data_IF_312854745165
#
_entry.id   IF_312854745165
#
_cell.length_a   1.000
_cell.length_b   1.000
_cell.length_c   1.000
_cell.angle_alpha   90.00
_cell.angle_beta   90.00
_cell.angle_gamma   90.00
#
_symmetry.space_group_name_H-M   'P 1'
#
loop_
_entity.id
_entity.type
_entity.pdbx_description
1 polymer ?
#
# COMPACT_ATOMS: atom_id res chain seq x y z
N UNK A 1 -35.34 -1.24 11.02
CA UNK A 1 -34.65 -1.16 9.57
C UNK A 1 -35.72 -1.31 8.91
N UNK A 2 -36.38 -0.69 7.48
CA UNK A 2 -37.12 -0.92 6.94
C UNK A 2 -36.24 -1.90 5.60
N UNK A 3 -37.23 -2.86 5.04
CA UNK A 3 -36.75 -3.82 4.11
C UNK A 3 -35.94 -3.04 3.20
N UNK A 4 -36.31 -1.80 2.51
CA UNK A 4 -35.63 -1.07 1.49
C UNK A 4 -34.41 -0.64 1.75
N UNK A 5 -33.94 -0.33 3.45
CA UNK A 5 -32.69 0.45 3.81
C UNK A 5 -31.67 -0.84 4.01
N UNK A 6 -32.00 -1.96 4.05
CA UNK A 6 -31.30 -3.73 3.84
C UNK A 6 -30.83 -3.63 2.49
N UNK A 7 -31.88 -3.37 1.65
CA UNK A 7 -31.08 -3.66 0.18
C UNK A 7 -30.73 -2.15 -0.32
N UNK A 8 -30.96 -1.32 -0.30
CA UNK A 8 -29.58 -0.13 -0.14
C UNK A 8 -28.38 -0.47 0.21
N UNK A 9 -28.15 -0.70 1.83
CA UNK A 9 -26.64 -0.93 2.23
C UNK A 9 -26.08 -2.31 1.34
N UNK A 10 -26.93 -3.31 0.70
CA UNK A 10 -26.38 -4.18 0.25
C UNK A 10 -26.07 -4.02 -1.17
N UNK A 11 -26.54 -3.38 -1.98
CA UNK A 11 -26.40 -2.45 -3.27
C UNK A 11 -25.01 -1.77 -2.60
N UNK A 12 -24.86 -0.89 -1.70
CA UNK A 12 -23.95 0.15 -1.84
C UNK A 12 -22.75 -1.08 -1.33
N UNK A 13 -22.88 -2.49 -0.78
CA UNK A 13 -21.77 -3.03 -0.19
C UNK A 13 -21.14 -3.29 -1.81
N UNK A 14 -21.80 -4.01 -2.77
CA UNK A 14 -21.33 -4.63 -3.91
C UNK A 14 -20.88 -3.57 -4.75
N UNK A 15 -21.48 -2.31 -4.78
CA UNK A 15 -20.98 -1.48 -5.82
C UNK A 15 -19.43 -1.12 -4.99
N UNK A 16 -18.89 -1.43 -3.70
CA UNK A 16 -17.99 -1.04 -3.07
C UNK A 16 -16.63 -2.02 -3.32
N UNK A 17 -17.10 -3.40 -2.88
CA UNK A 17 -16.81 -4.64 -3.28
C UNK A 17 -16.30 -4.75 -4.54
N UNK A 18 -16.86 -3.99 -5.91
CA UNK A 18 -16.79 -4.06 -7.05
C UNK A 18 -15.67 -2.61 -7.94
N UNK A 19 -15.80 -1.65 -6.73
CA UNK A 19 -14.64 -0.21 -6.94
C UNK A 19 -13.45 -1.33 -6.07
N UNK A 20 -13.26 -1.57 -5.63
CA UNK A 20 -11.90 -1.95 -4.48
C UNK A 20 -11.62 -3.32 -5.99
N UNK A 21 -12.41 -4.32 -6.26
CA UNK A 21 -11.84 -5.25 -7.22
C UNK A 21 -10.98 -4.27 -8.71
N UNK A 22 -11.68 -3.53 -9.06
CA UNK A 22 -11.00 -2.44 -10.21
C UNK A 22 -9.85 -2.42 -9.78
N UNK A 23 -10.17 -1.45 -8.79
CA UNK A 23 -8.66 -0.85 -8.10
C UNK A 23 -7.39 -1.83 -8.16
N UNK A 24 -7.55 -3.10 -7.32
CA UNK A 24 -6.60 -3.96 -7.54
C UNK A 24 -6.41 -4.44 -8.41
N UNK A 25 -7.33 -4.82 -9.53
CA UNK A 25 -6.58 -5.74 -10.61
C UNK A 25 -5.79 -4.36 -11.23
N UNK A 26 -6.68 -2.58 -11.83
CA UNK A 26 -6.00 -1.92 -12.20
C UNK A 26 -4.21 -1.84 -11.28
N UNK A 27 -4.26 -1.81 -10.65
CA UNK A 27 -2.75 -1.74 -9.51
C UNK A 27 -1.95 -2.45 -9.77
N UNK A 28 -2.89 -3.90 -9.69
CA UNK A 28 -2.13 -5.37 -10.38
C UNK A 28 -1.11 -5.30 -11.53
N UNK A 29 -2.52 -4.65 -12.91
CA UNK A 29 -1.79 -4.65 -13.89
C UNK A 29 -0.58 -3.52 -14.28
N UNK A 30 -0.39 -2.25 -13.49
CA UNK A 30 0.74 -1.39 -13.64
C UNK A 30 2.02 -1.93 -12.78
N UNK A 31 1.40 -2.70 -11.27
CA UNK A 31 2.83 -3.40 -11.11
C UNK A 31 3.35 -4.39 -11.82
N UNK A 32 2.67 -5.29 -12.77
CA UNK A 32 3.16 -5.92 -13.74
C UNK A 32 3.74 -5.95 -14.63
N UNK A 33 3.07 -5.04 -15.08
CA UNK A 33 3.39 -3.74 -16.48
C UNK A 33 5.16 -3.03 -16.11
N UNK A 34 5.03 -2.75 -15.00
CA UNK A 34 6.59 -2.22 -14.48
C UNK A 34 7.55 -3.02 -14.30
N UNK A 35 7.14 -4.10 -13.59
CA UNK A 35 7.93 -5.58 -13.10
C UNK A 35 8.52 -6.05 -14.41
N UNK A 36 7.36 -6.53 -16.13
CA UNK A 36 8.03 -6.92 -16.57
C UNK A 36 8.91 -6.14 -17.16
N UNK A 37 9.17 -4.25 -17.25
CA UNK A 37 10.11 -3.61 -17.77
C UNK A 37 11.23 -3.40 -17.08
N UNK A 38 11.17 -3.85 -15.62
CA UNK A 38 12.07 -4.02 -14.93
C UNK A 38 13.35 -5.81 -15.32
N UNK A 39 12.41 -6.14 -15.48
CA UNK A 39 13.01 -7.50 -15.98
C UNK A 39 13.46 -7.61 -17.44
N UNK A 40 13.10 -6.93 -18.21
CA UNK A 40 13.75 -6.57 -19.52
C UNK A 40 14.75 -5.94 -19.46
N UNK A 41 14.71 -4.59 -18.48
CA UNK A 41 15.68 -3.56 -18.27
C UNK A 41 17.27 -4.53 -17.34
N UNK A 42 16.93 -5.35 -16.88
CA UNK A 42 17.62 -6.43 -15.99
C UNK A 42 18.54 -7.31 -17.12
N UNK A 43 17.37 -8.14 -18.06
CA UNK A 43 18.43 -8.63 -18.97
C UNK A 43 19.28 -7.75 -20.13
N UNK A 44 18.89 -6.49 -20.24
CA UNK A 44 19.58 -5.93 -21.71
C UNK A 44 20.79 -4.77 -21.43
N UNK A 45 20.81 -4.40 -19.34
CA UNK A 45 21.32 -2.74 -19.12
C UNK A 45 21.36 -3.68 -17.50
N UNK A 46 22.15 -4.35 -16.97
CA UNK A 46 21.61 -4.62 -15.53
C UNK A 46 22.83 -4.20 -14.78
N UNK A 47 24.05 -3.06 -15.27
CA UNK A 47 24.75 -2.24 -14.76
C UNK A 47 24.03 -1.25 -14.47
N UNK A 48 23.58 -0.29 -15.51
CA UNK A 48 22.62 0.74 -15.48
C UNK A 48 21.48 0.84 -14.82
N UNK A 49 20.81 -0.13 -14.58
CA UNK A 49 19.95 -0.60 -14.24
C UNK A 49 19.40 -0.42 -12.27
N UNK A 50 21.11 -0.93 -12.12
CA UNK A 50 21.60 -1.97 -10.71
C UNK A 50 22.00 0.19 -9.60
N UNK A 51 22.59 1.09 -11.00
CA UNK A 51 23.11 1.93 -10.70
C UNK A 51 22.10 2.81 -10.48
N UNK A 52 20.88 3.04 -11.35
CA UNK A 52 19.13 3.92 -11.48
C UNK A 52 19.09 3.32 -9.92
N UNK A 53 18.42 1.85 -9.75
CA UNK A 53 17.92 1.00 -8.85
C UNK A 53 18.50 2.04 -7.20
N UNK A 54 19.49 1.96 -6.93
CA UNK A 54 20.39 2.28 -5.86
C UNK A 54 20.11 3.98 -5.34
N UNK A 55 20.65 4.68 -6.97
CA UNK A 55 20.17 6.11 -6.78
C UNK A 55 19.05 6.28 -6.29
N UNK A 56 17.91 5.69 -6.67
CA UNK A 56 16.60 5.98 -6.26
C UNK A 56 16.23 5.03 -4.88
N UNK A 57 16.79 4.17 -4.79
CA UNK A 57 16.18 3.35 -3.52
C UNK A 57 15.69 4.15 -2.33
N UNK A 58 17.05 4.96 -2.01
CA UNK A 58 17.12 5.20 -0.95
C UNK A 58 16.42 6.58 -0.98
N UNK A 59 15.78 7.34 -1.34
CA UNK A 59 14.74 7.90 -1.19
C UNK A 59 13.53 7.80 -1.78
N UNK A 60 13.53 7.03 -2.08
CA UNK A 60 12.07 6.24 -1.76
C UNK A 60 11.67 5.25 -1.07
N UNK A 61 12.78 4.75 0.18
CA UNK A 61 12.64 3.95 1.06
C UNK A 61 12.62 4.94 2.31
N UNK A 62 13.29 6.35 2.29
CA UNK A 62 12.98 7.40 3.05
C UNK A 62 11.92 7.90 3.12
N UNK A 63 10.78 8.05 2.02
CA UNK A 63 9.80 8.03 1.50
C UNK A 63 8.47 7.52 1.65
N UNK A 64 8.78 6.30 1.77
CA UNK A 64 8.09 5.11 2.26
C UNK A 64 7.69 5.17 4.11
N UNK A 65 8.76 5.45 4.08
CA UNK A 65 8.96 5.13 5.92
C UNK A 65 8.06 6.52 6.43
N UNK A 66 8.30 7.64 5.76
CA UNK A 66 7.49 9.07 6.17
C UNK A 66 6.54 8.61 6.10
N UNK A 67 5.78 8.18 4.67
CA UNK A 67 4.17 7.50 4.63
C UNK A 67 3.51 7.00 5.46
N UNK A 68 4.60 5.89 5.36
CA UNK A 68 3.98 4.70 6.55
C UNK A 68 4.05 4.84 7.95
N UNK A 69 5.01 5.65 8.55
CA UNK A 69 5.23 6.84 9.77
C UNK A 69 3.64 7.20 9.92
N UNK A 70 3.21 8.40 8.64
CA UNK A 70 1.77 9.07 8.91
C UNK A 70 0.82 8.31 8.79
N UNK A 71 1.15 7.01 8.23
CA UNK A 71 -0.29 6.21 8.62
C UNK A 71 -0.78 5.12 9.74
N UNK A 72 0.00 5.08 9.91
CA UNK A 72 0.50 4.61 11.48
C UNK A 72 -0.07 5.30 12.18
N UNK A 73 -0.13 6.12 12.34
CA UNK A 73 -0.55 7.85 13.12
C UNK A 73 -2.29 8.16 12.61
N UNK A 74 -2.09 8.32 11.49
CA UNK A 74 -3.62 8.14 10.68
C UNK A 74 -4.83 7.07 11.28
N UNK A 75 -4.15 5.75 11.29
CA UNK A 75 -5.13 4.57 12.13
C UNK A 75 -5.03 4.54 13.15
N UNK A 76 -4.35 5.53 13.84
CA UNK A 76 -4.25 5.12 15.87
C UNK A 76 -5.41 6.46 15.75
N UNK A 77 -5.17 7.55 15.13
CA UNK A 77 -6.12 8.50 15.33
C UNK A 77 -7.55 8.21 14.70
N UNK A 78 -7.86 7.47 13.69
CA UNK A 78 -9.50 7.28 13.23
C UNK A 78 -10.09 6.81 14.01
N UNK A 79 -9.98 5.70 14.89
CA UNK A 79 -11.10 4.84 15.99
C UNK A 79 -11.81 6.63 16.69
N UNK A 80 -10.23 7.07 17.26
CA UNK A 80 -10.34 8.10 18.55
C UNK A 80 -11.23 9.44 17.95
N UNK A 81 -11.93 9.73 16.68
CA UNK A 81 -12.40 10.58 16.22
C UNK A 81 -13.79 9.82 15.50
N UNK A 82 -13.96 8.72 15.89
CA UNK A 82 -15.64 7.77 15.44
C UNK A 82 -15.14 7.48 13.90
N UNK A 83 -14.30 7.81 13.06
CA UNK A 83 -14.26 7.32 11.77
C UNK A 83 -13.85 6.32 11.07
N UNK A 84 -13.75 4.96 12.06
CA UNK A 84 -13.28 3.56 11.62
C UNK A 84 -13.60 2.50 13.21
N UNK A 85 -13.97 1.08 12.34
CA UNK A 85 -13.81 0.64 13.62
C UNK A 85 -12.53 0.22 14.43
N UNK A 86 -12.58 -0.09 15.22
CA UNK A 86 -10.84 -0.35 16.06
C UNK A 86 -10.46 -1.26 16.08
N UNK A 87 -11.37 -2.34 15.54
CA UNK A 87 -10.69 -3.93 14.98
C UNK A 87 -9.67 -3.70 13.46
N UNK A 88 -10.41 -2.96 12.18
CA UNK A 88 -9.91 -2.54 11.70
C UNK A 88 -8.52 -1.84 11.11
N UNK A 89 -8.93 -0.59 11.99
CA UNK A 89 -7.82 0.25 12.16
C UNK A 89 -6.39 -0.23 13.51
N UNK A 90 -6.75 -1.87 14.20
CA UNK A 90 -5.69 -2.14 14.58
C UNK A 90 -4.82 -3.28 13.43
N UNK A 91 -5.62 -3.60 12.75
CA UNK A 91 -4.88 -4.81 11.29
C UNK A 91 -4.45 -3.42 10.60
N UNK A 92 -4.88 -2.68 10.29
CA UNK A 92 -4.29 -1.87 9.43
C UNK A 92 -2.95 -1.18 9.40
N UNK A 93 -2.79 -0.62 10.87
CA UNK A 93 -1.52 0.30 12.03
C UNK A 93 -0.69 -1.48 12.25
N UNK A 94 -1.28 -2.73 12.04
CA UNK A 94 -0.22 -3.80 12.25
C UNK A 94 0.49 -3.94 11.06
N UNK A 95 -0.50 -3.98 9.73
CA UNK A 95 0.46 -3.81 8.15
C UNK A 95 1.19 -2.90 8.02
N UNK A 96 1.01 -1.84 8.69
CA UNK A 96 1.52 -0.88 8.28
C UNK A 96 3.51 -0.35 8.93
N UNK A 97 3.07 -1.14 10.24
CA UNK A 97 4.09 -0.86 11.09
C UNK A 97 5.31 -2.43 10.71
N UNK A 98 4.56 -3.55 10.09
CA UNK A 98 5.49 -4.41 9.41
C UNK A 98 6.10 -4.15 8.20
N UNK A 99 5.35 -3.43 7.23
CA UNK A 99 6.04 -2.55 6.30
C UNK A 99 7.42 -1.28 6.54
N UNK A 100 6.92 -0.87 7.56
CA UNK A 100 7.98 0.19 8.35
C UNK A 100 9.04 -0.81 8.91
N UNK A 101 8.93 -1.57 9.39
CA UNK A 101 9.85 -2.87 10.03
C UNK A 101 10.93 -2.99 8.99
N UNK A 102 10.22 -3.73 7.92
CA UNK A 102 10.70 -4.06 6.77
C UNK A 102 11.77 -3.36 6.39
N UNK A 103 11.37 -1.66 5.81
CA UNK A 103 12.18 -1.12 5.32
C UNK A 103 13.45 -0.15 6.15
N UNK A 104 12.77 -0.55 7.23
CA UNK A 104 13.56 0.06 8.55
C UNK A 104 14.93 -0.79 8.60
N UNK A 105 14.65 -2.08 8.62
CA UNK A 105 15.95 -2.79 8.12
C UNK A 105 16.26 -2.64 6.82
N UNK A 106 16.08 -2.76 6.18
CA UNK A 106 16.55 -2.87 4.74
C UNK A 106 17.10 -1.87 4.67
N UNK A 107 16.73 -0.65 4.80
CA UNK A 107 17.82 0.68 5.42
C UNK A 107 19.10 0.35 6.04
N UNK A 108 18.69 -0.12 7.14
CA UNK A 108 20.36 -0.65 7.89
C UNK A 108 21.37 -1.31 7.81
N UNK A 109 20.66 -1.81 6.87
CA UNK A 109 21.90 -3.36 5.59
C UNK A 109 22.12 -2.46 4.45
N UNK A 110 21.71 -1.20 4.02
CA UNK A 110 22.22 -0.55 3.27
C UNK A 110 23.04 0.63 3.05
N UNK A 111 23.25 0.87 3.97
CA UNK A 111 24.37 1.91 4.72
C UNK A 111 25.53 1.27 5.58
#
# INVERSE_FOLDING_TARGET
>A
MSNRQMENWRQDGLYFLQGLTLTAVFFGAVVAGLGLLILLLSAVSPSSLRDAIQRISHPIQIAVLAISLVEVIAWNLLPLAGFAPQRLARRMAIGMAAIMLFITVSLLFSL
#
